data_IF_703945095949
#
_entry.id   IF_703945095949
#
_cell.length_a   1.000
_cell.length_b   1.000
_cell.length_c   1.000
_cell.angle_alpha   90.00
_cell.angle_beta   90.00
_cell.angle_gamma   90.00
#
_symmetry.space_group_name_H-M   'P 1'
#
loop_
_entity.id
_entity.type
_entity.pdbx_description
1 polymer ?
#
# COMPACT_ATOMS: atom_id res chain seq x y z
N UNK A 1 25.15 11.74 6.62
CA UNK A 1 24.14 11.08 6.57
C UNK A 1 22.98 11.30 6.14
N UNK A 2 22.42 10.71 5.17
CA UNK A 2 21.00 10.74 4.74
C UNK A 2 20.19 10.58 6.07
N UNK A 3 19.30 11.62 6.56
CA UNK A 3 18.52 11.17 7.57
C UNK A 3 17.34 9.87 7.40
N UNK A 4 17.46 8.72 8.28
CA UNK A 4 16.87 7.74 8.21
C UNK A 4 15.01 8.08 7.93
N UNK A 5 14.66 9.13 8.54
CA UNK A 5 12.96 9.10 8.59
C UNK A 5 12.81 9.70 7.07
N UNK A 6 13.78 10.62 6.78
CA UNK A 6 13.51 10.76 5.14
C UNK A 6 13.82 9.55 4.04
N UNK A 7 14.50 9.21 4.37
CA UNK A 7 14.87 7.85 3.49
C UNK A 7 13.70 6.86 3.31
N UNK A 8 13.21 6.71 5.06
CA UNK A 8 11.71 5.61 5.19
C UNK A 8 10.69 6.26 4.07
N UNK A 9 11.05 7.66 4.18
CA UNK A 9 9.29 8.48 3.68
C UNK A 9 9.62 7.83 2.55
N UNK A 10 10.79 8.46 1.68
CA UNK A 10 11.16 8.19 0.04
C UNK A 10 10.95 6.67 -0.23
N UNK A 11 11.58 5.51 0.71
CA UNK A 11 11.53 4.01 -0.07
C UNK A 11 9.65 3.61 0.27
N UNK A 12 9.14 4.26 1.40
CA UNK A 12 7.65 3.88 1.03
C UNK A 12 6.71 4.79 0.30
N UNK A 13 7.39 5.40 -0.48
CA UNK A 13 6.98 6.41 -1.72
C UNK A 13 7.10 5.28 -2.61
N UNK A 14 8.04 5.49 -2.74
CA UNK A 14 8.87 4.38 -4.55
C UNK A 14 8.17 2.79 -4.25
N UNK A 15 7.79 2.79 -2.83
CA UNK A 15 7.54 0.92 -2.64
C UNK A 15 5.96 1.04 -3.40
N UNK A 16 5.31 2.31 -2.96
CA UNK A 16 3.74 2.10 -3.51
C UNK A 16 3.66 2.58 -5.07
N UNK A 17 4.12 3.29 -5.17
CA UNK A 17 4.33 3.38 -7.16
C UNK A 17 4.68 1.79 -7.22
N UNK A 18 6.07 1.50 -6.97
CA UNK A 18 5.70 -0.52 -7.55
C UNK A 18 4.84 -1.50 -7.34
N UNK A 19 3.45 -1.02 -6.21
CA UNK A 19 2.78 -1.62 -6.05
C UNK A 19 1.23 -1.15 -7.26
N UNK A 20 1.31 -0.07 -8.03
CA UNK A 20 0.33 0.49 -8.94
C UNK A 20 0.59 -0.02 -10.57
N UNK A 21 1.79 -0.93 -10.71
CA UNK A 21 2.52 -0.99 -11.85
C UNK A 21 3.87 -1.56 -11.50
N UNK A 22 4.23 -1.78 -13.46
CA UNK A 22 5.54 -1.67 -13.59
C UNK A 22 6.30 -0.62 -13.69
N UNK A 23 7.28 -0.41 -12.93
CA UNK A 23 8.59 0.77 -12.83
C UNK A 23 9.75 0.48 -13.40
N UNK A 24 9.95 1.34 -14.61
CA UNK A 24 11.03 1.61 -15.26
C UNK A 24 12.16 2.20 -14.73
N UNK A 25 13.07 1.77 -14.25
CA UNK A 25 14.44 2.65 -14.04
C UNK A 25 15.53 3.73 -14.68
N UNK A 26 15.19 3.23 -15.98
CA UNK A 26 16.50 3.24 -17.35
C UNK A 26 15.56 4.29 -17.95
N UNK A 27 14.25 4.68 -17.96
CA UNK A 27 13.35 5.84 -18.88
C UNK A 27 13.64 6.97 -17.59
N UNK A 28 14.10 8.07 -19.07
CA UNK A 28 13.83 9.51 -18.43
C UNK A 28 12.70 9.88 -18.73
N UNK A 29 12.10 10.97 -17.74
CA UNK A 29 10.86 11.57 -18.25
C UNK A 29 11.46 13.13 -19.11
N UNK A 30 10.28 13.12 -19.69
CA UNK A 30 10.66 14.38 -20.79
C UNK A 30 10.07 15.88 -19.87
N UNK A 31 9.49 15.65 -18.97
CA UNK A 31 8.89 16.89 -18.55
C UNK A 31 10.64 17.22 -17.49
N UNK A 32 10.51 16.65 -16.74
CA UNK A 32 11.26 17.26 -15.51
C UNK A 32 12.85 15.93 -15.65
N UNK A 33 13.06 15.37 -16.68
CA UNK A 33 14.67 14.75 -16.41
C UNK A 33 14.58 13.61 -15.14
N UNK A 34 13.55 13.06 -14.61
CA UNK A 34 13.95 11.86 -13.48
C UNK A 34 13.77 10.49 -14.28
N UNK A 35 14.85 10.00 -13.76
CA UNK A 35 15.31 8.64 -14.43
C UNK A 35 14.15 7.59 -13.72
N UNK A 36 13.07 7.75 -13.18
CA UNK A 36 12.30 6.47 -13.20
C UNK A 36 10.60 7.31 -13.94
N UNK A 37 10.15 6.48 -14.42
CA UNK A 37 8.71 5.93 -14.92
C UNK A 37 8.05 4.85 -14.48
N UNK A 38 6.65 5.32 -14.42
CA UNK A 38 5.73 3.63 -13.55
C UNK A 38 4.86 4.10 -14.69
N UNK A 39 4.65 2.76 -15.30
CA UNK A 39 3.03 2.25 -16.27
C UNK A 39 2.07 2.24 -15.46
N UNK A 40 1.01 2.74 -14.87
CA UNK A 40 0.45 2.24 -14.02
C UNK A 40 -0.88 1.48 -15.35
N UNK A 41 -1.19 -0.01 -14.65
CA UNK A 41 -1.48 -0.64 -14.83
C UNK A 41 -3.11 -0.15 -14.92
N UNK A 42 -3.65 0.11 -14.11
CA UNK A 42 -5.34 0.65 -13.98
C UNK A 42 -5.69 1.32 -15.08
N UNK A 43 -4.42 2.54 -15.39
CA UNK A 43 -4.68 3.43 -16.42
C UNK A 43 -4.65 2.93 -17.43
N UNK A 44 -3.65 2.05 -17.68
CA UNK A 44 -2.80 1.63 -19.26
C UNK A 44 -2.08 2.87 -19.66
N UNK A 45 -1.19 3.59 -18.73
CA UNK A 45 -0.59 5.02 -19.18
C UNK A 45 0.88 5.00 -18.06
N UNK A 46 1.92 5.73 -18.92
CA UNK A 46 3.15 6.27 -18.40
C UNK A 46 2.73 7.15 -17.80
N UNK A 47 3.54 7.27 -16.46
CA UNK A 47 3.64 8.27 -15.42
C UNK A 47 4.93 8.74 -15.11
N UNK A 48 5.17 9.67 -14.72
CA UNK A 48 6.55 10.16 -14.08
C UNK A 48 6.23 10.26 -12.06
N UNK A 49 6.89 9.09 -11.37
CA UNK A 49 6.43 9.75 -9.85
C UNK A 49 6.75 10.86 -9.21
N UNK A 50 8.18 11.40 -10.23
CA UNK A 50 8.69 12.61 -9.11
C UNK A 50 8.14 13.95 -9.56
N UNK A 51 7.46 14.31 -10.85
CA UNK A 51 6.23 15.57 -11.29
C UNK A 51 5.35 14.86 -10.90
N UNK A 52 4.50 13.90 -10.99
CA UNK A 52 3.20 13.32 -10.87
C UNK A 52 2.49 13.37 -12.52
N UNK A 53 3.05 13.67 -13.63
CA UNK A 53 2.45 13.91 -14.55
C UNK A 53 2.27 12.15 -15.39
N UNK A 54 1.27 12.91 -16.52
CA UNK A 54 0.89 11.22 -16.96
C UNK A 54 1.86 12.04 -18.35
N UNK A 55 2.30 10.74 -18.85
CA UNK A 55 3.34 10.98 -20.18
C UNK A 55 2.47 10.90 -21.22
N UNK A 56 1.65 10.20 -21.59
CA UNK A 56 0.40 9.85 -22.57
C UNK A 56 -0.41 10.30 -22.81
N UNK A 57 -1.63 10.74 -23.41
CA UNK A 57 -2.72 11.78 -23.38
C UNK A 57 -3.86 10.55 -23.51
N UNK A 58 -4.71 11.24 -23.07
CA UNK A 58 -6.07 10.33 -22.97
C UNK A 58 -6.66 10.33 -24.68
N UNK A 59 -6.81 8.99 -24.75
CA UNK A 59 -7.94 8.21 -25.83
C UNK A 59 -8.71 9.39 -25.91
N UNK A 60 -9.32 9.91 -27.23
CA UNK A 60 -10.76 10.76 -27.32
C UNK A 60 -12.16 9.92 -27.09
N UNK A 61 -12.24 8.50 -27.14
CA UNK A 61 -13.41 7.65 -26.42
C UNK A 61 -13.45 8.23 -24.94
N UNK A 62 -14.54 8.27 -25.23
CA UNK A 62 -15.34 8.38 -23.43
C UNK A 62 -16.03 7.59 -22.58
N UNK A 63 -15.74 6.60 -23.90
CA UNK A 63 -16.48 4.91 -23.02
C UNK A 63 -14.83 3.97 -22.84
N UNK A 64 -14.10 4.22 -23.22
CA UNK A 64 -12.58 3.82 -22.92
C UNK A 64 -12.49 3.52 -21.54
N UNK A 65 -12.53 1.99 -21.04
CA UNK A 65 -12.07 1.72 -19.67
C UNK A 65 -11.29 1.91 -19.06
N UNK A 66 -10.31 2.58 -19.53
CA UNK A 66 -8.58 2.90 -18.94
C UNK A 66 -8.68 4.64 -18.74
N UNK A 67 -9.01 4.95 -19.71
CA UNK A 67 -9.44 6.90 -19.65
C UNK A 67 -10.63 7.39 -19.10
N UNK A 68 -11.18 6.71 -19.06
CA UNK A 68 -12.74 7.17 -18.59
C UNK A 68 -12.78 7.71 -17.24
N UNK A 69 -12.20 6.32 -16.57
CA UNK A 69 -11.59 6.83 -14.70
C UNK A 69 -10.22 7.54 -14.91
N UNK A 70 -9.70 7.58 -15.57
CA UNK A 70 -8.22 8.54 -15.60
C UNK A 70 -8.34 9.76 -14.33
N UNK A 71 -7.83 9.83 -13.77
CA UNK A 71 -8.23 10.87 -12.82
C UNK A 71 -6.79 12.14 -13.56
N UNK A 72 -6.56 13.41 -13.39
CA UNK A 72 -6.27 14.30 -14.22
C UNK A 72 -4.94 14.62 -14.31
N UNK A 73 -4.05 14.11 -12.76
CA UNK A 73 -2.88 13.87 -12.99
C UNK A 73 -2.64 12.46 -12.13
N UNK A 74 -1.10 11.82 -12.66
CA UNK A 74 -0.80 10.75 -11.92
C UNK A 74 -0.82 10.60 -10.57
N UNK A 75 -0.12 12.19 -9.83
CA UNK A 75 -0.44 12.46 -8.58
C UNK A 75 -2.01 11.81 -7.93
N UNK A 76 -2.50 11.77 -8.23
CA UNK A 76 -4.07 11.61 -7.96
C UNK A 76 -4.00 10.00 -8.27
N UNK A 77 -3.91 9.71 -9.17
CA UNK A 77 -3.99 8.37 -9.40
C UNK A 77 -2.95 7.69 -8.43
N UNK A 78 -2.16 7.89 -7.90
CA UNK A 78 -1.58 7.56 -6.62
C UNK A 78 -1.84 8.21 -5.45
N UNK A 79 -2.91 9.12 -5.23
CA UNK A 79 -3.06 9.24 -3.70
C UNK A 79 -4.60 8.91 -3.62
N UNK A 80 -5.60 8.02 -4.82
CA UNK A 80 -7.09 7.37 -5.36
C UNK A 80 -6.51 6.34 -4.71
N UNK A 81 -4.93 5.44 -5.37
CA UNK A 81 -4.90 4.34 -5.07
C UNK A 81 -5.10 3.55 -3.98
N UNK A 82 -6.25 3.02 -3.48
CA UNK A 82 -6.21 1.83 -2.31
C UNK A 82 -5.59 1.34 -2.31
N UNK A 83 -3.83 1.23 -1.77
CA UNK A 83 -3.32 0.40 -2.05
C UNK A 83 -3.01 -0.45 -0.35
N UNK A 84 -4.26 -0.24 0.34
CA UNK A 84 -4.46 -0.02 1.46
C UNK A 84 -5.82 -1.27 1.84
N UNK A 85 -5.13 -2.59 1.12
CA UNK A 85 -5.37 -3.74 1.55
C UNK A 85 -4.86 -4.86 1.93
N UNK A 86 -3.56 -4.43 1.82
CA UNK A 86 -2.73 -5.93 1.83
C UNK A 86 -1.33 -5.50 2.81
N UNK A 87 -0.97 -4.52 3.06
CA UNK A 87 -0.04 -4.05 4.01
C UNK A 87 0.88 -4.95 4.83
N UNK A 88 1.79 -5.79 4.68
CA UNK A 88 2.51 -6.06 5.80
C UNK A 88 2.51 -5.24 7.10
N UNK A 89 2.24 -4.35 7.10
CA UNK A 89 1.93 -3.52 8.20
C UNK A 89 0.62 -4.35 9.25
N UNK A 90 -0.31 -4.24 8.01
CA UNK A 90 -1.83 -4.75 8.20
C UNK A 90 -1.84 -5.95 9.10
N UNK A 91 -1.16 -7.10 8.30
CA UNK A 91 -1.05 -8.27 8.49
C UNK A 91 -0.38 -9.15 9.98
N UNK A 92 0.95 -7.98 9.68
CA UNK A 92 1.50 -8.27 11.07
C UNK A 92 0.72 -7.38 12.64
N UNK A 93 0.27 -6.71 11.95
CA UNK A 93 -0.78 -5.98 13.20
C UNK A 93 -2.15 -7.67 13.77
N UNK A 94 -2.92 -7.29 12.83
CA UNK A 94 -3.61 -8.66 13.04
C UNK A 94 -2.92 -9.68 13.68
N UNK A 95 -2.22 -10.35 12.99
CA UNK A 95 -1.36 -11.42 13.61
C UNK A 95 -1.37 -10.88 15.07
N UNK A 96 -0.36 -10.24 15.97
CA UNK A 96 -0.42 -9.77 17.19
C UNK A 96 -1.34 -9.37 17.61
N UNK A 97 -2.35 -8.95 17.51
CA UNK A 97 -4.11 -8.84 18.05
C UNK A 97 -4.54 -10.08 18.36
N UNK A 98 -4.63 -11.16 17.03
CA UNK A 98 -5.05 -12.36 17.05
C UNK A 98 -4.31 -13.55 18.30
N UNK A 99 -3.01 -13.20 18.31
CA UNK A 99 -2.05 -13.83 19.29
C UNK A 99 -2.97 -13.61 20.78
N UNK A 100 -2.55 -11.92 20.97
CA UNK A 100 -3.08 -11.67 22.25
C UNK A 100 -4.74 -12.15 22.61
N UNK A 101 -5.35 -11.98 21.90
CA UNK A 101 -6.50 -12.65 21.98
C UNK A 101 -7.21 -14.05 22.28
N UNK A 102 -5.95 -14.67 21.58
CA UNK A 102 -5.99 -16.15 21.95
C UNK A 102 -5.81 -16.60 23.35
N UNK A 103 -4.50 -16.00 23.34
CA UNK A 103 -3.69 -16.00 24.84
C UNK A 103 -4.22 -15.96 25.86
N UNK A 104 -5.73 -14.66 25.62
CA UNK A 104 -6.02 -13.98 26.60
C UNK A 104 -7.42 -15.02 26.93
N UNK A 105 -7.80 -15.55 25.88
CA UNK A 105 -8.91 -16.73 26.09
C UNK A 105 -8.17 -17.90 26.08
N UNK A 106 -7.16 -18.26 26.40
CA UNK A 106 -6.84 -19.59 27.04
C UNK A 106 -6.37 -19.12 28.50
N UNK A 107 -6.01 -18.13 29.03
CA UNK A 107 -5.72 -17.84 30.46
C UNK A 107 -6.99 -17.57 31.24
N UNK A 108 -8.19 -17.32 30.23
CA UNK A 108 -9.22 -17.22 31.20
C UNK A 108 -10.00 -18.48 30.78
N UNK A 109 -9.89 -19.46 30.43
CA UNK A 109 -10.32 -20.72 30.54
C UNK A 109 -9.60 -21.29 31.48
N UNK A 110 -7.91 -21.46 32.02
CA UNK A 110 -7.64 -22.10 32.79
C UNK A 110 -8.00 -21.24 34.22
N UNK A 111 -8.50 -20.07 34.33
CA UNK A 111 -8.84 -19.60 35.45
C UNK A 111 -10.16 -20.03 35.86
N UNK A 112 -11.32 -20.19 35.04
CA UNK A 112 -12.29 -20.92 35.27
C UNK A 112 -12.33 -22.27 35.71
N UNK A 113 -11.58 -22.92 34.97
CA UNK A 113 -11.08 -24.45 35.25
C UNK A 113 -10.17 -24.80 36.67
N UNK A 114 -9.59 -23.60 37.18
CA UNK A 114 -8.89 -23.92 38.16
C UNK A 114 -9.95 -23.52 39.32
N UNK A 115 -10.97 -22.41 39.22
CA UNK A 115 -11.93 -21.83 40.31
C UNK A 115 -12.95 -23.27 40.05
N UNK A 116 -13.08 -23.86 39.67
CA UNK A 116 -14.22 -25.35 39.66
C UNK A 116 -13.55 -26.18 40.37
N UNK A 117 -12.43 -26.70 39.88
CA UNK A 117 -11.38 -27.18 40.66
C UNK A 117 -11.09 -27.14 42.08
N UNK A 118 -11.06 -25.50 42.54
CA UNK A 118 -10.73 -25.16 43.81
C UNK A 118 -12.43 -25.50 44.40
N UNK A 119 -13.00 -25.13 43.76
CA UNK A 119 -14.68 -25.33 44.29
C UNK A 119 -15.17 -26.58 44.61
N UNK A 120 -14.82 -27.50 44.09
CA UNK A 120 -14.40 -28.68 44.20
C UNK A 120 -13.98 -29.76 45.50
N UNK A 121 -13.05 -29.14 45.65
CA UNK A 121 -11.96 -29.72 47.15
C UNK A 121 -12.79 -29.28 48.14
N UNK A 122 -13.58 -28.54 48.44
CA UNK A 122 -14.28 -28.24 49.48
C UNK A 122 -15.43 -28.80 50.01
#
# INVERSE_FOLDING_TARGET
MKNRRNYLKARKKQFKWSQLGYVSKDALCPLCGANTLVQIDKYDSWACPSCGEWLDEACGDPDCPYCSLRPQTAFEAYALADVEAGSAGLKKRWRCDNYQHKTNGRKRHERRRKAVQDSRSF
#
